data_IF_403453888322
#
_entry.id   IF_403453888322
#
_cell.length_a   1.000
_cell.length_b   1.000
_cell.length_c   1.000
_cell.angle_alpha   90.00
_cell.angle_beta   90.00
_cell.angle_gamma   90.00
#
_symmetry.space_group_name_H-M   'P 1'
#
loop_
_entity.id
_entity.type
_entity.pdbx_description
1 polymer ?
#
# COMPACT_ATOMS: atom_id res chain seq x y z
N UNK A 1 2.78 -2.50 10.64
CA UNK A 1 1.32 -3.34 10.47
C UNK A 1 0.28 -3.73 11.56
N UNK A 2 0.61 -4.07 12.78
CA UNK A 2 0.06 -3.95 13.73
C UNK A 2 -0.74 -2.74 14.10
N UNK A 3 -0.05 -1.25 14.08
CA UNK A 3 0.10 -0.22 14.21
C UNK A 3 -0.99 0.46 13.49
N UNK A 4 -0.56 0.52 12.07
CA UNK A 4 -1.69 0.31 10.86
C UNK A 4 -2.85 0.38 11.27
N UNK A 5 -3.35 -0.98 11.46
CA UNK A 5 -4.25 -2.10 12.20
C UNK A 5 -5.24 -0.62 13.20
N UNK A 6 -4.29 -0.03 14.09
CA UNK A 6 -4.82 0.87 15.45
C UNK A 6 -4.72 2.12 14.94
N UNK A 7 -4.50 2.68 13.87
CA UNK A 7 -4.61 3.91 13.57
C UNK A 7 -6.23 3.98 12.46
N UNK A 8 -6.40 2.88 11.39
CA UNK A 8 -7.41 2.33 11.18
C UNK A 8 -8.67 2.53 12.01
N UNK A 9 -8.61 2.25 13.17
CA UNK A 9 -9.35 1.83 13.88
C UNK A 9 -9.64 3.12 14.38
N UNK A 10 -8.82 4.19 14.54
CA UNK A 10 -9.10 5.28 15.46
C UNK A 10 -9.62 6.42 14.65
N UNK A 11 -9.08 6.15 13.08
CA UNK A 11 -9.41 6.93 11.78
C UNK A 11 -11.15 6.62 11.69
N UNK A 12 -10.97 5.11 11.10
CA UNK A 12 -12.87 5.01 10.76
C UNK A 12 -13.66 3.92 11.71
N UNK A 13 -13.68 3.51 12.58
CA UNK A 13 -13.82 3.21 13.79
C UNK A 13 -14.25 3.56 14.76
N UNK A 14 -13.33 4.83 15.71
CA UNK A 14 -13.58 5.74 16.49
C UNK A 14 -13.19 7.29 15.68
N UNK A 15 -13.66 7.71 15.50
CA UNK A 15 -13.21 9.27 14.81
C UNK A 15 -13.30 10.41 15.94
N UNK A 16 -12.52 10.96 15.73
CA UNK A 16 -12.17 12.28 16.65
C UNK A 16 -13.29 12.75 16.65
N UNK A 17 -13.86 13.70 17.69
CA UNK A 17 -15.44 15.32 17.59
C UNK A 17 -14.83 15.85 17.02
N UNK A 18 -13.53 16.18 16.06
CA UNK A 18 -12.71 16.78 15.20
C UNK A 18 -13.50 16.31 13.49
N UNK A 19 -13.42 15.29 13.39
CA UNK A 19 -13.41 14.13 12.21
C UNK A 19 -14.92 13.13 12.18
N UNK A 20 -15.38 13.55 12.77
CA UNK A 20 -16.90 12.83 12.97
C UNK A 20 -17.13 12.41 11.69
N UNK A 21 -17.66 12.79 10.29
CA UNK A 21 -17.57 12.49 8.71
C UNK A 21 -16.51 12.27 8.16
N UNK A 22 -15.96 11.73 9.00
CA UNK A 22 -14.77 9.94 8.12
C UNK A 22 -15.07 9.04 8.72
N UNK A 23 -16.22 8.58 10.15
CA UNK A 23 -16.49 7.75 10.49
C UNK A 23 -17.04 6.63 9.49
N UNK A 24 -16.52 5.39 9.54
CA UNK A 24 -17.79 4.26 8.42
C UNK A 24 -19.09 4.38 8.85
N UNK A 25 -19.77 5.13 8.72
CA UNK A 25 -21.53 4.60 9.32
C UNK A 25 -22.12 3.64 9.70
N UNK A 26 -22.61 3.39 11.27
CA UNK A 26 -22.76 2.01 11.17
C UNK A 26 -21.85 1.05 11.47
N UNK A 27 -21.05 0.84 11.54
CA UNK A 27 -19.62 0.16 11.81
C UNK A 27 -19.59 -0.08 13.11
N UNK A 28 -19.43 -1.22 13.00
CA UNK A 28 -19.37 -2.01 15.04
C UNK A 28 -17.94 -1.94 15.34
N UNK A 29 -17.38 -1.06 16.21
CA UNK A 29 -16.06 -0.87 16.60
C UNK A 29 -15.76 -1.43 17.84
N UNK A 30 -16.58 -2.19 18.81
CA UNK A 30 -16.29 -2.52 19.43
C UNK A 30 -15.94 -4.21 19.53
N UNK A 31 -16.70 -5.06 18.69
CA UNK A 31 -16.75 -6.09 18.28
C UNK A 31 -16.67 -6.37 16.25
N UNK A 32 -16.79 -7.80 15.91
CA UNK A 32 -16.30 -7.49 14.76
C UNK A 32 -17.87 -7.53 14.52
N UNK A 33 -18.92 -7.77 13.34
CA UNK A 33 -19.35 -7.97 12.18
C UNK A 33 -19.34 -8.39 11.27
N UNK A 34 -19.30 -9.75 10.82
CA UNK A 34 -19.58 -10.13 9.95
C UNK A 34 -19.85 -9.95 8.04
N UNK A 35 -20.80 -9.34 8.41
CA UNK A 35 -21.91 -8.72 7.36
C UNK A 35 -21.25 -7.14 6.77
N UNK A 36 -20.44 -6.71 7.99
CA UNK A 36 -19.56 -4.94 7.61
C UNK A 36 -18.21 -5.64 7.15
N UNK A 37 -17.34 -6.67 7.45
CA UNK A 37 -16.10 -6.62 7.11
C UNK A 37 -15.72 -7.80 6.36
N UNK A 38 -15.36 -7.35 5.38
CA UNK A 38 -14.90 -8.60 4.18
C UNK A 38 -13.18 -8.51 4.52
N UNK A 39 -12.12 -9.54 4.33
CA UNK A 39 -10.78 -9.61 4.64
C UNK A 39 -10.33 -10.78 3.32
N UNK A 40 -9.77 -10.49 2.58
CA UNK A 40 -8.93 -10.98 1.32
C UNK A 40 -7.69 -11.09 1.69
N UNK A 41 -6.44 -11.73 1.72
CA UNK A 41 -4.90 -12.11 1.81
C UNK A 41 -4.52 -13.22 0.62
N UNK A 42 -3.67 -12.52 -0.05
CA UNK A 42 -2.81 -13.82 -0.72
C UNK A 42 -2.13 -14.87 0.15
N UNK A 43 -2.09 -15.96 -0.60
CA UNK A 43 -1.87 -17.37 0.09
C UNK A 43 -0.46 -17.19 0.61
N UNK A 44 0.17 -16.42 0.49
CA UNK A 44 1.45 -16.88 1.06
C UNK A 44 2.04 -15.97 3.12
N UNK A 45 3.03 -16.76 3.50
CA UNK A 45 3.02 -16.46 4.91
C UNK A 45 3.23 -14.56 5.36
N UNK A 46 3.58 -14.17 4.46
CA UNK A 46 3.73 -12.33 4.44
C UNK A 46 2.24 -11.79 4.83
N UNK A 47 1.43 -12.22 3.76
CA UNK A 47 0.52 -11.48 3.70
C UNK A 47 -0.82 -12.03 4.47
N UNK A 48 -1.07 -13.08 4.81
CA UNK A 48 -1.56 -13.63 6.20
C UNK A 48 -1.04 -13.31 7.52
N UNK A 49 0.05 -13.33 7.70
CA UNK A 49 0.52 -12.83 8.80
C UNK A 49 0.32 -11.36 8.93
N UNK A 50 0.58 -10.49 8.08
CA UNK A 50 0.05 -8.66 8.05
C UNK A 50 -1.47 -8.90 8.27
N UNK A 51 -2.44 -9.76 7.70
CA UNK A 51 -3.57 -9.61 8.18
C UNK A 51 -3.97 -9.62 9.19
N UNK A 52 -3.44 -10.92 10.14
CA UNK A 52 -3.66 -11.35 10.99
C UNK A 52 -3.48 -10.01 12.33
N UNK A 53 -1.86 -9.64 11.90
CA UNK A 53 -1.91 -8.71 12.93
C UNK A 53 -2.38 -7.22 12.59
N UNK A 54 -2.89 -6.52 11.11
CA UNK A 54 -3.72 -5.71 11.00
C UNK A 54 -5.07 -5.58 11.73
N UNK A 55 -6.03 -6.80 11.74
CA UNK A 55 -6.60 -7.88 12.58
C UNK A 55 -6.97 -7.37 14.18
N UNK A 56 -5.71 -7.56 14.47
CA UNK A 56 -5.27 -7.47 15.92
C UNK A 56 -5.09 -5.97 16.08
N UNK A 57 -4.72 -5.04 15.31
CA UNK A 57 -4.63 -3.33 15.38
C UNK A 57 -6.38 -3.03 15.11
N UNK A 58 -7.03 -3.45 14.57
CA UNK A 58 -8.05 -2.94 14.14
C UNK A 58 -9.34 -3.26 15.45
N UNK A 59 -8.75 -4.33 15.54
CA UNK A 59 -9.60 -5.07 16.81
C UNK A 59 -8.77 -5.45 18.08
N UNK A 60 -8.39 -4.60 18.84
CA UNK A 60 -6.94 -4.73 19.69
C UNK A 60 -7.78 -5.16 21.13
N UNK A 61 -6.72 -6.41 21.65
CA UNK A 61 -6.93 -7.26 22.60
C UNK A 61 -5.80 -6.00 24.31
N UNK A 62 -6.06 -4.36 23.43
CA UNK A 62 -5.51 -3.69 24.41
C UNK A 62 -4.11 -3.36 23.87
N UNK A 63 -3.57 -2.04 23.53
CA UNK A 63 -2.76 -1.74 22.65
C UNK A 63 -1.20 -1.09 22.70
N UNK A 64 -0.24 -0.69 21.88
CA UNK A 64 1.06 -0.06 21.69
C UNK A 64 0.98 0.31 20.22
N UNK A 65 2.19 0.84 20.17
CA UNK A 65 2.87 2.26 18.99
C UNK A 65 4.28 2.25 18.72
N UNK A 66 4.49 2.34 17.16
CA UNK A 66 5.76 3.31 16.33
C UNK A 66 6.27 2.82 15.04
N UNK A 67 6.71 4.22 14.68
CA UNK A 67 7.61 3.99 13.11
C UNK A 67 9.25 4.42 13.75
N UNK A 68 9.44 4.99 12.34
CA UNK A 68 9.29 5.19 10.95
C UNK A 68 10.65 6.11 10.23
N UNK A 69 10.78 5.81 9.13
CA UNK A 69 11.49 6.69 8.12
C UNK A 69 12.51 6.41 6.54
N UNK A 70 12.99 6.99 5.84
CA UNK A 70 13.17 6.64 4.17
C UNK A 70 14.54 7.90 3.65
N UNK A 71 14.93 7.77 2.31
CA UNK A 71 16.15 7.69 1.76
C UNK A 71 16.31 7.43 -0.01
N UNK A 72 16.78 8.25 -0.91
CA UNK A 72 17.47 7.54 -2.26
C UNK A 72 18.75 7.58 -2.44
N UNK A 73 19.45 7.69 -4.00
CA UNK A 73 20.47 6.92 -4.99
C UNK A 73 21.77 7.28 -4.97
N UNK A 74 22.64 6.59 -6.03
CA UNK A 74 22.70 5.56 -7.49
C UNK A 74 23.67 4.41 -7.35
N UNK A 75 23.81 3.67 -8.54
CA UNK A 75 23.62 1.86 -9.05
C UNK A 75 24.24 1.25 -9.14
N UNK A 76 25.59 1.29 -10.24
CA UNK A 76 26.26 0.50 -10.75
C UNK A 76 27.53 -0.04 -10.43
N UNK A 77 28.45 0.85 -9.25
CA UNK A 77 29.74 -0.10 -9.19
C UNK A 77 29.15 -0.79 -7.44
N UNK A 78 27.91 -0.35 -7.15
CA UNK A 78 27.46 -0.62 -6.20
C UNK A 78 27.15 -1.96 -5.75
N UNK A 79 26.73 -2.58 -6.59
CA UNK A 79 25.98 -4.20 -6.36
C UNK A 79 27.34 -4.82 -6.14
N UNK A 80 28.36 -4.98 -6.93
CA UNK A 80 29.77 -5.15 -6.94
C UNK A 80 30.77 -4.97 -6.02
N UNK A 81 29.85 -3.94 -4.65
CA UNK A 81 30.62 -3.34 -3.98
C UNK A 81 30.52 -4.24 -2.22
N UNK A 82 29.41 -4.32 -2.51
CA UNK A 82 28.42 -5.68 -1.39
C UNK A 82 28.37 -6.99 -1.81
N UNK A 83 28.80 -7.12 -2.66
CA UNK A 83 28.66 -8.71 -3.43
C UNK A 83 29.33 -9.69 -1.84
N UNK A 84 30.82 -9.33 -2.02
CA UNK A 84 31.64 -10.47 -1.30
C UNK A 84 32.00 -9.73 0.35
N UNK A 85 30.43 -8.85 0.76
CA UNK A 85 29.98 -8.62 2.30
C UNK A 85 29.06 -8.84 2.74
N UNK A 86 27.70 -9.28 1.34
CA UNK A 86 26.38 -9.49 1.95
C UNK A 86 26.17 -10.17 1.11
N UNK A 87 26.01 -10.45 0.58
CA UNK A 87 25.21 -11.28 -1.05
C UNK A 87 26.02 -12.67 -0.73
N UNK A 88 27.23 -12.68 -0.68
CA UNK A 88 28.33 -14.18 -1.19
C UNK A 88 27.19 -15.62 -0.66
N UNK A 89 26.75 -15.24 0.05
CA UNK A 89 26.73 -17.13 0.74
C UNK A 89 25.03 -17.39 0.37
N UNK A 90 24.50 -16.23 -0.33
CA UNK A 90 23.06 -16.74 -0.41
C UNK A 90 22.90 -16.43 -1.56
N UNK A 91 23.12 -16.05 -2.15
CA UNK A 91 22.97 -15.85 -3.83
C UNK A 91 24.37 -16.04 -4.91
N UNK A 92 24.26 -16.63 -6.25
CA UNK A 92 25.34 -16.81 -6.94
C UNK A 92 25.77 -15.37 -7.71
N UNK A 93 27.18 -15.64 -8.13
CA UNK A 93 27.62 -14.10 -8.46
C UNK A 93 26.84 -13.44 -9.68
N UNK A 94 26.53 -14.55 -10.68
CA UNK A 94 25.55 -13.63 -11.38
C UNK A 94 24.57 -13.05 -11.73
N UNK A 95 23.56 -13.50 -10.29
CA UNK A 95 22.62 -13.05 -9.64
C UNK A 95 22.38 -11.74 -8.60
N UNK A 96 23.87 -11.27 -9.01
CA UNK A 96 24.61 -9.73 -7.96
C UNK A 96 24.02 -8.72 -9.22
N UNK A 97 22.77 -8.50 -9.95
CA UNK A 97 22.42 -7.41 -11.13
C UNK A 97 21.04 -7.27 -10.65
N UNK A 98 20.33 -6.05 -11.75
CA UNK A 98 19.45 -5.62 -11.61
C UNK A 98 18.39 -6.02 -11.62
N UNK A 99 18.29 -7.21 -12.48
CA UNK A 99 17.11 -8.28 -12.57
C UNK A 99 16.12 -8.43 -11.67
N UNK A 100 17.08 -8.79 -10.67
CA UNK A 100 17.29 -9.79 -8.94
C UNK A 100 16.87 -8.15 -8.13
N UNK A 101 17.21 -7.17 -8.27
CA UNK A 101 17.27 -6.16 -7.31
C UNK A 101 16.23 -6.32 -6.17
N UNK A 102 15.12 -6.77 -6.38
CA UNK A 102 14.16 -7.13 -5.25
C UNK A 102 14.34 -7.91 -4.42
N UNK A 103 14.65 -8.90 -4.76
CA UNK A 103 15.30 -10.38 -4.07
C UNK A 103 16.25 -10.34 -3.16
N UNK A 104 17.32 -9.08 -3.53
CA UNK A 104 18.34 -8.28 -3.39
C UNK A 104 18.22 -7.59 -2.06
N UNK A 105 17.56 -6.37 -2.21
CA UNK A 105 16.94 -5.83 -1.35
C UNK A 105 16.37 -6.54 -0.16
N UNK A 106 15.60 -7.08 -0.74
CA UNK A 106 14.54 -8.10 0.46
C UNK A 106 15.45 -8.84 1.53
N UNK A 107 16.57 -9.37 1.22
CA UNK A 107 17.61 -10.12 1.50
C UNK A 107 18.49 -8.94 2.23
N UNK A 108 19.16 -7.95 2.19
CA UNK A 108 19.88 -6.72 2.63
C UNK A 108 18.89 -6.41 3.88
N UNK A 109 18.01 -6.57 3.55
CA UNK A 109 16.69 -5.45 4.63
C UNK A 109 16.11 -6.57 5.70
N UNK A 110 16.28 -7.36 5.51
CA UNK A 110 15.98 -8.30 6.46
C UNK A 110 17.43 -8.97 7.16
N UNK A 111 18.37 -8.70 6.74
CA UNK A 111 20.12 -8.71 7.55
C UNK A 111 20.15 -7.79 8.46
N UNK A 112 19.81 -6.20 7.71
CA UNK A 112 20.01 -5.17 7.99
C UNK A 112 19.03 -4.98 9.42
N UNK A 113 17.84 -5.66 9.72
CA UNK A 113 16.89 -5.83 10.46
C UNK A 113 17.25 -6.33 11.84
N UNK A 114 18.04 -7.76 11.17
CA UNK A 114 18.38 -8.77 12.29
C UNK A 114 19.49 -9.48 12.47
N UNK A 115 21.01 -8.89 11.93
CA UNK A 115 22.14 -8.92 12.22
C UNK A 115 23.01 -7.97 12.48
N UNK A 116 23.66 -7.65 13.60
CA UNK A 116 24.64 -6.96 14.02
C UNK A 116 26.02 -6.87 12.90
N UNK A 117 26.14 -7.91 12.21
CA UNK A 117 27.49 -7.87 11.36
C UNK A 117 27.23 -7.34 9.85
N UNK A 118 26.49 -7.19 9.36
CA UNK A 118 25.67 -6.57 8.37
C UNK A 118 25.79 -5.14 8.77
N UNK A 119 25.48 -4.83 9.80
CA UNK A 119 24.76 -3.40 9.98
C UNK A 119 26.92 -3.08 10.03
N UNK A 120 27.79 -3.58 9.81
CA UNK A 120 28.57 -3.39 10.23
C UNK A 120 29.98 -3.12 8.77
N UNK A 121 29.49 -3.66 8.12
CA UNK A 121 29.84 -4.06 6.61
C UNK A 121 29.06 -2.72 5.24
N UNK A 122 27.93 -2.63 5.66
CA UNK A 122 26.63 -1.90 4.81
C UNK A 122 26.37 -0.71 5.43
N UNK A 123 25.57 0.96 4.84
CA UNK A 123 25.40 1.61 5.36
C UNK A 123 23.66 1.91 4.99
N UNK A 124 23.23 2.59 5.90
CA UNK A 124 21.60 3.37 5.13
C UNK A 124 21.45 3.23 4.26
N UNK A 125 22.11 4.18 3.64
CA UNK A 125 22.72 4.66 2.08
C UNK A 125 22.62 3.20 1.28
N UNK A 126 23.13 2.24 1.51
CA UNK A 126 23.43 1.23 1.08
C UNK A 126 22.18 -0.07 0.73
N UNK A 127 21.40 0.00 1.88
CA UNK A 127 20.51 -0.87 1.93
C UNK A 127 19.11 0.44 1.18
N UNK A 128 19.03 1.95 1.17
CA UNK A 128 18.08 2.44 0.30
C UNK A 128 18.74 2.47 -0.94
N UNK A 129 20.22 2.36 -1.62
CA UNK A 129 20.37 2.22 -2.56
C UNK A 129 19.47 0.69 -3.29
N UNK A 130 19.51 -0.19 -2.74
CA UNK A 130 18.81 -1.85 -3.52
C UNK A 130 17.17 -1.46 -2.94
N UNK A 131 16.76 -0.60 -2.51
CA UNK A 131 15.23 -0.27 -2.04
C UNK A 131 14.66 0.69 -3.57
N UNK A 132 15.70 1.34 -3.40
CA UNK A 132 15.75 2.52 -5.23
C UNK A 132 15.41 1.55 -6.45
N UNK A 133 16.43 0.74 -6.59
CA UNK A 133 16.93 -0.49 -7.66
C UNK A 133 15.45 -1.25 -7.66
N UNK A 134 15.26 -1.89 -6.37
CA UNK A 134 14.04 -2.75 -6.08
C UNK A 134 12.76 -1.99 -6.99
N UNK A 135 12.59 -0.76 -6.72
CA UNK A 135 11.58 -0.28 -6.99
C UNK A 135 11.78 -0.09 -8.71
N UNK A 136 12.63 0.69 -9.19
CA UNK A 136 12.77 0.69 -10.62
C UNK A 136 12.46 -0.57 -11.59
N UNK A 137 13.12 -1.80 -10.93
CA UNK A 137 12.91 -2.95 -11.31
C UNK A 137 11.53 -3.82 -11.21
N UNK A 138 10.88 -4.03 -10.27
CA UNK A 138 9.45 -3.92 -9.85
C UNK A 138 8.25 -2.99 -10.86
N UNK A 139 8.71 -1.96 -10.95
CA UNK A 139 7.76 -0.81 -11.77
C UNK A 139 7.91 -1.34 -12.95
N UNK A 140 9.23 -1.80 -13.69
CA UNK A 140 9.37 -2.27 -14.82
C UNK A 140 8.95 -3.98 -15.20
N UNK A 141 8.26 -4.30 -14.53
CA UNK A 141 7.91 -5.46 -14.14
C UNK A 141 6.39 -5.49 -14.29
N UNK A 142 5.82 -4.40 -13.45
CA UNK A 142 4.50 -4.23 -12.84
C UNK A 142 3.43 -2.82 -13.11
N UNK A 143 4.36 -1.84 -13.12
CA UNK A 143 3.90 -0.31 -13.64
C UNK A 143 4.12 0.59 -14.79
N UNK A 144 5.08 -0.52 -15.91
CA UNK A 144 5.35 0.45 -17.18
C UNK A 144 4.18 0.81 -18.19
N UNK A 145 3.90 1.95 -18.54
CA UNK A 145 3.12 2.00 -19.19
C UNK A 145 4.43 2.61 -20.61
N UNK A 146 4.30 1.04 -21.78
CA UNK A 146 4.92 1.47 -22.80
C UNK A 146 3.98 2.39 -23.71
N UNK A 147 4.98 3.69 -24.03
CA UNK A 147 4.98 5.21 -24.72
C UNK A 147 4.49 4.70 -26.14
N UNK A 148 3.73 4.77 -26.99
CA UNK A 148 3.21 4.76 -27.62
C UNK A 148 3.52 2.69 -28.42
N UNK A 149 2.36 2.30 -28.37
CA UNK A 149 1.83 0.59 -28.55
C UNK A 149 0.49 0.90 -29.28
N UNK A 150 -0.08 0.11 -30.32
CA UNK A 150 -0.89 0.09 -30.72
C UNK A 150 -2.21 -0.37 -29.44
N UNK A 151 -3.54 0.80 -29.52
CA UNK A 151 -4.24 0.29 -28.46
C UNK A 151 -5.35 -1.01 -29.11
N UNK A 152 -4.47 -1.80 -29.76
CA UNK A 152 -5.80 -3.60 -29.48
C UNK A 152 -4.39 -4.12 -29.12
N UNK A 153 -2.72 -3.28 -28.87
CA UNK A 153 -1.81 -4.24 -28.51
C UNK A 153 -1.67 -3.96 -26.91
N UNK A 154 -2.94 -3.86 -26.23
CA UNK A 154 -3.15 -3.46 -24.82
C UNK A 154 -2.20 -4.36 -23.74
N UNK A 155 -1.06 -3.56 -23.33
CA UNK A 155 -0.23 -4.41 -22.49
C UNK A 155 -0.55 -4.93 -21.62
N UNK A 156 -0.16 -6.31 -21.33
CA UNK A 156 0.00 -7.17 -20.00
C UNK A 156 0.25 -6.58 -18.55
N UNK A 157 1.24 -5.75 -18.50
CA UNK A 157 1.69 -5.13 -17.34
C UNK A 157 1.07 -4.92 -16.80
N UNK A 158 -0.35 -4.67 -16.50
CA UNK A 158 -1.05 -4.37 -15.21
C UNK A 158 -2.21 -4.83 -14.81
N UNK A 159 -2.17 -6.45 -15.15
CA UNK A 159 -2.93 -7.29 -14.71
C UNK A 159 -3.36 -6.75 -13.07
N UNK A 160 -2.61 -6.75 -11.86
CA UNK A 160 -2.43 -6.51 -10.48
C UNK A 160 -3.02 -5.34 -10.57
N UNK A 161 -2.71 -4.73 -11.14
CA UNK A 161 -3.23 -2.93 -10.90
C UNK A 161 -4.89 -2.93 -11.51
N UNK A 162 -5.31 -3.80 -12.53
CA UNK A 162 -6.46 -3.36 -13.06
C UNK A 162 -7.65 -4.22 -12.58
N UNK A 163 -6.80 -5.35 -12.11
CA UNK A 163 -7.63 -6.14 -10.87
C UNK A 163 -7.94 -5.96 -9.78
N UNK A 164 -6.88 -4.96 -9.25
CA UNK A 164 -7.65 -3.85 -7.96
C UNK A 164 -8.68 -2.96 -8.32
N UNK A 165 -8.22 -1.71 -9.11
CA UNK A 165 -9.17 -0.76 -9.42
C UNK A 165 -10.70 -1.83 -10.07
N UNK A 166 -11.08 -2.93 -10.72
CA UNK A 166 -12.18 -3.39 -11.08
C UNK A 166 -12.59 -4.07 -10.10
N UNK A 167 -12.06 -4.89 -8.62
CA UNK A 167 -12.44 -4.94 -7.26
C UNK A 167 -13.03 -3.63 -6.62
N UNK A 168 -12.41 -2.70 -6.60
CA UNK A 168 -12.73 -1.75 -5.73
C UNK A 168 -13.69 -0.89 -6.28
N UNK A 169 -14.25 -0.88 -7.64
CA UNK A 169 -15.02 -0.46 -8.23
C UNK A 169 -16.78 -1.08 -7.97
N UNK A 170 -16.12 -2.87 -8.07
CA UNK A 170 -17.28 -3.89 -7.90
C UNK A 170 -17.98 -3.44 -6.21
N UNK A 171 -16.66 -3.03 -5.39
CA UNK A 171 -17.35 -3.31 -4.10
C UNK A 171 -17.99 -2.18 -3.83
N UNK A 172 -17.85 -1.48 -3.97
CA UNK A 172 -18.00 0.33 -4.17
C UNK A 172 -19.82 0.03 -4.70
N UNK A 173 -19.97 -0.08 -6.37
CA UNK A 173 -21.33 -0.51 -7.09
C UNK A 173 -22.28 -1.44 -5.73
N UNK A 174 -21.84 -2.48 -5.54
CA UNK A 174 -22.06 -3.45 -4.23
C UNK A 174 -22.72 -2.47 -3.11
N UNK A 175 -21.82 -1.95 -2.66
CA UNK A 175 -22.42 -0.69 -1.50
C UNK A 175 -23.42 0.76 -1.54
N UNK A 176 -23.45 0.92 -3.03
CA UNK A 176 -24.42 1.63 -3.12
C UNK A 176 -25.56 1.02 -3.26
N UNK A 177 -25.77 -0.40 -4.07
CA UNK A 177 -26.75 -1.12 -4.70
C UNK A 177 -27.68 -1.44 -3.22
N UNK A 178 -26.84 -2.04 -2.16
CA UNK A 178 -27.47 -2.20 -0.96
C UNK A 178 -27.86 -0.75 -0.28
N UNK A 179 -27.78 0.16 -0.05
CA UNK A 179 -28.14 1.35 0.68
C UNK A 179 -27.08 1.42 1.33
N UNK A 180 -25.39 1.34 1.16
CA UNK A 180 -24.68 0.98 2.38
C UNK A 180 -24.54 0.54 3.14
N UNK A 181 -25.21 -0.93 3.26
CA UNK A 181 -25.42 -2.01 4.22
C UNK A 181 -24.20 -2.91 4.00
N UNK A 182 -24.07 -3.68 2.97
CA UNK A 182 -22.71 -4.17 2.46
C UNK A 182 -21.49 -3.50 2.28
N UNK A 183 -20.50 -4.43 2.48
CA UNK A 183 -18.91 -3.47 2.28
C UNK A 183 -18.39 -2.35 2.95
N UNK A 184 -19.26 -2.52 4.01
CA UNK A 184 -18.85 -0.97 4.71
C UNK A 184 -17.35 -1.11 5.26
N UNK A 185 -16.12 -2.10 5.02
CA UNK A 185 -15.04 -2.00 5.28
C UNK A 185 -13.97 -3.35 4.46
N UNK A 186 -13.37 -2.99 3.60
CA UNK A 186 -13.65 -4.26 2.87
C UNK A 186 -11.46 -4.42 3.01
N UNK A 187 -10.69 -4.81 3.33
CA UNK A 187 -9.66 -4.94 3.17
C UNK A 187 -8.81 -6.16 2.28
N UNK A 188 -8.17 -5.86 1.78
CA UNK A 188 -6.79 -6.95 0.72
C UNK A 188 -5.55 -6.60 1.17
N UNK A 189 -5.14 -7.77 1.84
CA UNK A 189 -3.76 -8.16 2.23
C UNK A 189 -2.52 -8.59 0.68
N UNK A 190 -1.81 -8.06 0.35
CA UNK A 190 -1.40 -8.09 -0.90
C UNK A 190 0.15 -7.61 -0.60
N UNK A 191 1.21 -8.21 -1.40
CA UNK A 191 2.37 -7.52 -1.82
C UNK A 191 2.12 -6.30 -2.84
N UNK A 192 3.31 -5.50 -3.17
CA UNK A 192 3.52 -4.55 -3.38
C UNK A 192 2.85 -3.68 -5.71
N UNK A 193 2.69 -5.19 -5.96
CA UNK A 193 2.36 -5.56 -7.40
C UNK A 193 1.03 -4.50 -7.64
N UNK A 194 0.00 -4.94 -7.27
CA UNK A 194 -1.15 -3.80 -7.35
C UNK A 194 -0.97 -2.33 -7.18
N UNK A 195 -0.16 -2.39 -5.96
CA UNK A 195 0.03 -0.43 -5.76
C UNK A 195 0.84 0.00 -7.01
N UNK A 196 2.03 -0.58 -7.25
CA UNK A 196 3.03 -0.08 -8.51
C UNK A 196 2.12 0.00 -10.00
N UNK A 197 1.10 -1.05 -9.89
CA UNK A 197 0.37 -1.30 -10.90
C UNK A 197 -1.07 -0.08 -10.83
N UNK A 198 -1.73 0.33 -9.96
CA UNK A 198 -2.36 1.27 -9.07
C UNK A 198 -2.08 2.39 -9.77
N UNK A 199 -0.42 2.83 -9.12
CA UNK A 199 0.37 4.22 -9.22
C UNK A 199 0.39 4.65 -10.42
N UNK A 200 0.19 3.36 -11.68
CA UNK A 200 0.57 3.57 -12.94
C UNK A 200 -0.51 3.79 -13.58
N UNK A 201 -1.92 3.34 -13.43
CA UNK A 201 -2.91 3.27 -13.90
C UNK A 201 -3.53 4.94 -13.80
N UNK A 202 -3.18 5.37 -12.75
CA UNK A 202 -3.66 6.61 -11.94
C UNK A 202 -2.77 7.68 -11.87
N UNK A 203 -1.56 7.36 -13.26
CA UNK A 203 -0.46 8.31 -13.06
C UNK A 203 0.39 9.63 -12.23
N UNK A 204 0.48 8.49 -10.91
CA UNK A 204 0.71 9.38 -9.54
C UNK A 204 1.87 9.20 -9.37
N UNK A 205 3.06 8.23 -10.30
CA UNK A 205 4.16 8.21 -10.34
C UNK A 205 5.10 9.72 -11.23
N UNK A 206 4.17 10.52 -11.29
CA UNK A 206 4.39 11.91 -12.79
C UNK A 206 3.58 12.64 -11.65
N UNK A 207 4.12 13.95 -12.03
CA UNK A 207 3.91 15.56 -11.58
C UNK A 207 4.08 15.61 -10.09
N UNK A 208 3.57 16.13 -9.36
CA UNK A 208 3.90 17.08 -7.66
C UNK A 208 4.01 16.06 -6.35
N UNK A 209 3.26 15.13 -6.79
CA UNK A 209 3.39 13.69 -6.24
C UNK A 209 4.05 12.44 -6.12
N UNK A 210 5.25 12.51 -7.40
CA UNK A 210 6.00 11.59 -7.91
C UNK A 210 7.32 10.83 -6.78
N UNK A 211 7.57 12.05 -6.13
CA UNK A 211 8.59 11.65 -4.95
C UNK A 211 7.83 10.49 -3.65
N UNK A 212 6.67 10.01 -4.18
CA UNK A 212 6.59 9.17 -3.31
C UNK A 212 6.09 7.66 -3.32
N UNK A 213 5.25 8.25 -4.86
CA UNK A 213 4.51 7.15 -5.94
C UNK A 213 6.03 6.56 -6.62
N UNK A 214 7.21 7.02 -6.76
CA UNK A 214 8.42 6.59 -7.56
C UNK A 214 9.11 6.00 -6.80
N UNK A 215 8.43 5.46 -5.20
CA UNK A 215 9.26 3.89 -4.50
C UNK A 215 8.48 2.91 -4.21
N UNK A 216 9.26 1.99 -3.57
CA UNK A 216 8.46 0.77 -3.25
C UNK A 216 7.46 1.33 -2.10
N UNK A 217 6.30 0.72 -1.74
CA UNK A 217 5.38 0.89 -0.83
C UNK A 217 5.98 -0.52 0.32
N UNK A 218 6.83 0.66 1.57
CA UNK A 218 7.32 -0.08 2.20
C UNK A 218 6.20 -1.14 2.97
N UNK A 219 6.85 -1.77 3.56
CA UNK A 219 6.37 -3.22 4.76
C UNK A 219 5.13 -2.70 5.79
N UNK A 220 3.89 -2.61 4.67
CA UNK A 220 2.77 -2.16 5.79
C UNK A 220 1.83 -0.67 5.56
N UNK A 221 2.60 -0.85 3.84
CA UNK A 221 2.46 0.86 3.75
C UNK A 221 0.80 0.30 2.81
N UNK A 222 -0.52 1.19 3.17
CA UNK A 222 -1.88 0.77 2.89
C UNK A 222 -2.40 2.17 1.75
N UNK A 223 -2.97 1.68 1.19
CA UNK A 223 -3.49 2.25 -0.39
C UNK A 223 -4.98 2.14 0.34
N UNK A 224 -5.85 3.28 0.47
CA UNK A 224 -7.34 3.30 0.88
C UNK A 224 -8.43 4.07 -0.01
N UNK A 225 -8.98 3.25 -0.20
CA UNK A 225 -9.90 3.84 -1.45
C UNK A 225 -11.39 4.32 -0.66
N UNK A 226 -11.68 5.56 -0.51
CA UNK A 226 -13.06 5.84 0.86
C UNK A 226 -14.29 6.51 -0.34
N UNK A 227 -15.12 6.11 -0.28
CA UNK A 227 -16.52 5.77 -0.25
C UNK A 227 -17.54 6.98 0.12
N UNK A 228 -17.82 8.52 0.02
CA UNK A 228 -18.88 9.00 0.48
C UNK A 228 -19.69 9.73 0.05
N UNK A 229 -21.05 9.64 0.80
CA UNK A 229 -22.04 10.98 -0.20
C UNK A 229 -21.77 12.01 0.51
N UNK A 230 -22.21 12.87 -0.59
CA UNK A 230 -22.68 14.06 -0.07
C UNK A 230 -24.31 14.28 -0.32
N UNK A 231 -24.62 15.17 0.99
CA UNK A 231 -25.60 15.49 0.88
C UNK A 231 -26.15 17.07 0.35
N UNK A 232 -26.39 17.67 -0.73
CA UNK A 232 -27.05 18.34 -1.42
C UNK A 232 -27.78 19.13 -0.40
N UNK A 233 -28.18 20.41 -0.32
CA UNK A 233 -29.36 21.12 0.49
C UNK A 233 -30.74 21.29 0.19
N UNK A 234 -31.48 21.07 1.25
CA UNK A 234 -32.76 20.73 1.35
C UNK A 234 -33.15 22.10 0.13
N UNK A 235 -33.88 21.63 -0.82
CA UNK A 235 -34.67 22.09 -1.36
C UNK A 235 -36.61 21.58 -1.33
N UNK A 236 -37.13 22.44 -1.17
CA UNK A 236 -38.40 21.86 -0.61
C UNK A 236 -39.00 20.73 -1.53
N UNK A 237 -38.24 20.72 -2.85
CA UNK A 237 -38.76 19.47 -3.80
C UNK A 237 -38.14 18.51 -3.68
N UNK A 238 -38.61 17.28 -3.32
CA UNK A 238 -38.65 15.51 -2.85
C UNK A 238 -37.56 15.13 -4.30
N UNK A 239 -36.21 15.50 -4.27
CA UNK A 239 -35.48 14.83 -5.20
C UNK A 239 -34.73 13.63 -4.44
N UNK A 240 -34.29 12.78 -5.66
CA UNK A 240 -33.90 11.56 -4.62
C UNK A 240 -32.54 11.77 -4.91
N UNK A 241 -31.54 12.63 -5.34
CA UNK A 241 -30.18 12.79 -5.77
C UNK A 241 -28.88 12.84 -4.83
N UNK A 242 -29.15 11.85 -4.22
CA UNK A 242 -27.98 11.79 -3.19
C UNK A 242 -26.45 11.29 -4.22
N UNK A 243 -25.57 12.29 -3.71
CA UNK A 243 -24.57 12.19 -4.68
C UNK A 243 -23.35 11.69 -4.16
N UNK A 244 -22.55 10.84 -4.87
CA UNK A 244 -21.52 10.07 -4.50
C UNK A 244 -20.12 10.60 -4.94
N UNK A 245 -19.23 10.50 -3.89
CA UNK A 245 -18.27 10.89 -3.99
C UNK A 245 -16.81 10.02 -3.62
N UNK A 246 -15.44 9.73 -4.40
CA UNK A 246 -14.21 9.16 -4.02
C UNK A 246 -13.39 10.03 -3.43
N UNK A 247 -12.54 9.62 -2.75
CA UNK A 247 -11.03 9.96 -2.15
C UNK A 247 -10.17 8.62 -2.38
N UNK A 248 -8.87 9.02 -2.55
CA UNK A 248 -7.88 7.88 -2.64
C UNK A 248 -6.81 8.27 -1.76
N UNK A 249 -6.39 7.98 -0.69
CA UNK A 249 -5.75 8.27 0.00
C UNK A 249 -4.34 7.05 0.47
N UNK A 250 -2.97 7.41 -0.47
CA UNK A 250 -1.96 6.17 0.28
C UNK A 250 -1.51 6.83 1.64
N UNK A 251 -0.73 5.84 2.27
CA UNK A 251 0.08 6.07 3.79
C UNK A 251 0.60 5.13 3.94
N UNK A 252 2.18 5.34 4.23
CA UNK A 252 3.28 4.53 4.26
C UNK A 252 3.94 4.59 6.22
N UNK A 253 4.18 3.24 6.41
CA UNK A 253 4.64 3.49 7.76
C UNK A 253 6.17 4.14 7.91
N UNK A 254 6.62 4.42 6.84
CA UNK A 254 7.63 5.62 7.11
C UNK A 254 7.42 7.36 6.79
N UNK A 255 6.55 7.38 6.95
CA UNK A 255 5.75 9.07 6.77
C UNK A 255 5.63 9.87 7.94
N UNK A 256 6.61 10.80 8.45
CA UNK A 256 6.92 10.80 9.92
C UNK A 256 5.97 11.80 10.51
N UNK A 257 5.08 11.96 9.80
CA UNK A 257 3.82 13.20 10.49
C UNK A 257 2.22 12.67 10.08
N UNK A 258 2.12 10.98 10.13
CA UNK A 258 0.26 10.95 9.62
C UNK A 258 0.05 11.36 8.34
N UNK A 259 1.09 12.12 7.20
CA UNK A 259 0.03 13.14 6.53
C UNK A 259 -0.26 12.78 4.73
N UNK A 260 -1.63 11.87 5.19
CA UNK A 260 -2.26 11.84 4.49
C UNK A 260 -2.16 12.63 3.23
N UNK A 261 -1.79 11.93 2.13
CA UNK A 261 -1.79 13.06 0.49
C UNK A 261 -3.01 12.06 -0.16
N UNK A 262 -3.85 13.16 -0.29
CA UNK A 262 -5.05 13.14 -1.10
C UNK A 262 -4.64 13.18 -2.53
N UNK A 263 -5.57 12.14 -3.00
CA UNK A 263 -5.08 12.16 -4.88
C UNK A 263 -6.29 12.30 -5.10
#
# INVERSE_FOLDING_TARGET
MLDQGAAFRNRYLRPSRYDEYVGIVGVKSKHINNSHLNVEASTDRRSSASATAFLQGLYPPWPYTSCDLDVPPHNRVFYSSLWDKVFCEAFPRSEANFYNAHELYNYAAFLWGHDNKTRSVMTPDNLEMLRQLAWQEQTLKHGNIPALGDPQEDPLSFIAGRTLCSRVAALFAENIESGGKRNKLNLAFTSHEPFLGFFALANLANGASSNIFSQLPDPGATLTFELFSIETEATDSYDSSTSYGHNVAYHDENDSCNQRQLL
#
